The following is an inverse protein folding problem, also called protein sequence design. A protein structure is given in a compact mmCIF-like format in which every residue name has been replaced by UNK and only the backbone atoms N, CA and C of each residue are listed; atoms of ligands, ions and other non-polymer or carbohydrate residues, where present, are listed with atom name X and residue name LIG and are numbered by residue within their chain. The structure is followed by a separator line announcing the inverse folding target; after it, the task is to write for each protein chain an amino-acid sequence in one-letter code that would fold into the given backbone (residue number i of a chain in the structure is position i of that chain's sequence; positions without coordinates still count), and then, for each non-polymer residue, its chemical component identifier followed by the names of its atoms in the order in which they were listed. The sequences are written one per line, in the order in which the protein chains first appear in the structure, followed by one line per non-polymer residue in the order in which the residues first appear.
data_IF_536857725410
#
_entry.id   IF_536857725410
#
_cell.length_a   1.000
_cell.length_b   1.000
_cell.length_c   1.000
_cell.angle_alpha   90.00
_cell.angle_beta   90.00
_cell.angle_gamma   90.00
#
_symmetry.space_group_name_H-M   'P 1'
#
loop_
_entity.id
_entity.type
_entity.pdbx_description
1 polymer ?
#
# COMPACT_ATOMS: atom_id res chain seq x y z
N UNK A 1 -8.35 -7.73 -5.63
CA UNK A 1 -7.09 -7.04 -5.50
C UNK A 1 -5.67 -8.00 -4.43
N UNK A 2 -6.24 -9.67 -5.31
CA UNK A 2 -5.54 -10.62 -4.55
C UNK A 2 -4.73 -11.52 -5.34
N UNK A 3 -3.52 -11.33 -5.51
CA UNK A 3 -2.77 -10.83 -6.50
C UNK A 3 -1.49 -11.15 -5.06
N UNK A 4 -1.64 -12.12 -4.67
CA UNK A 4 -0.23 -12.41 -3.55
C UNK A 4 0.57 -12.01 -3.80
N UNK A 5 1.35 -11.41 -2.70
CA UNK A 5 2.50 -10.41 -2.14
C UNK A 5 3.65 -10.98 -1.61
N UNK A 6 4.10 -11.78 -3.06
CA UNK A 6 5.60 -12.22 -3.37
C UNK A 6 6.35 -11.29 -2.93
N UNK A 7 6.07 -9.81 -2.69
CA UNK A 7 6.96 -9.04 -2.60
C UNK A 7 7.70 -9.42 -1.46
N UNK A 8 8.99 -9.05 -1.52
CA UNK A 8 10.28 -9.27 -0.85
C UNK A 8 10.04 -8.46 0.20
N UNK A 9 9.17 -8.99 1.98
CA UNK A 9 8.99 -8.73 3.29
C UNK A 9 10.35 -7.86 3.75
N UNK A 10 11.21 -7.84 3.26
CA UNK A 10 12.92 -6.82 3.67
C UNK A 10 12.40 -5.92 3.33
N UNK A 11 11.95 -5.12 2.73
CA UNK A 11 12.00 -3.48 1.96
C UNK A 11 10.60 -3.03 2.22
N UNK A 12 9.46 -3.61 2.79
CA UNK A 12 8.61 -3.64 3.91
C UNK A 12 8.52 -3.01 4.70
N UNK A 13 9.18 -3.83 5.73
CA UNK A 13 9.46 -3.90 7.18
C UNK A 13 10.31 -2.76 7.11
N UNK A 14 11.71 -2.73 6.80
CA UNK A 14 12.63 -1.59 6.83
C UNK A 14 11.65 -0.15 6.16
N UNK A 15 10.92 -0.02 5.36
CA UNK A 15 10.00 0.99 5.26
C UNK A 15 9.36 1.49 6.47
N UNK A 16 8.62 0.51 6.87
CA UNK A 16 7.95 0.62 8.29
C UNK A 16 8.43 1.06 9.38
N UNK A 17 10.00 0.60 9.58
CA UNK A 17 10.84 0.95 10.57
C UNK A 17 11.48 2.47 10.33
N UNK A 18 11.65 2.66 8.72
CA UNK A 18 11.87 4.26 9.35
C UNK A 18 11.13 5.28 9.45
N UNK A 19 9.75 4.92 9.16
CA UNK A 19 8.58 5.82 9.46
C UNK A 19 8.23 5.51 11.12
N UNK A 20 9.41 5.07 11.91
CA UNK A 20 8.75 4.14 13.39
C UNK A 20 7.52 3.91 13.75
N UNK A 21 6.70 3.17 12.59
CA UNK A 21 6.19 2.32 12.26
C UNK A 21 5.92 1.23 13.17
N UNK A 22 5.54 0.37 14.22
CA UNK A 22 5.15 -1.14 14.84
C UNK A 22 5.12 -1.77 13.47
N UNK A 23 5.49 -2.57 13.13
CA UNK A 23 5.62 -4.04 12.05
C UNK A 23 4.44 -4.58 12.63
N UNK A 24 3.97 -4.86 13.32
CA UNK A 24 3.64 -5.85 14.21
C UNK A 24 1.91 -4.94 14.09
N UNK A 25 1.68 -4.02 14.20
CA UNK A 25 0.58 -3.03 13.88
C UNK A 25 -0.22 -3.67 12.38
N UNK A 26 0.79 -3.94 11.46
CA UNK A 26 0.64 -3.43 9.89
C UNK A 26 0.65 -4.73 9.48
N UNK A 27 1.59 -5.80 9.73
CA UNK A 27 1.85 -7.04 8.88
C UNK A 27 1.59 -8.40 10.39
N UNK A 28 0.70 -9.17 9.37
CA UNK A 28 0.15 -10.33 10.31
C UNK A 28 0.37 -11.75 9.20
N UNK A 29 1.16 -12.35 10.01
CA UNK A 29 1.67 -13.41 8.84
C UNK A 29 0.50 -14.56 9.07
N UNK A 30 -0.09 -14.80 7.85
CA UNK A 30 -0.69 -15.72 7.63
C UNK A 30 -0.95 -16.99 6.68
N UNK A 31 -0.98 -18.40 7.27
CA UNK A 31 -0.92 -19.19 6.84
C UNK A 31 -2.02 -19.84 6.13
N UNK A 32 -1.73 -19.74 4.64
CA UNK A 32 -3.16 -19.87 3.58
C UNK A 32 -3.01 -21.28 2.90
N UNK A 33 -3.43 -22.66 2.91
CA UNK A 33 -3.78 -23.31 2.18
C UNK A 33 -4.17 -23.50 0.62
N UNK A 34 -3.04 -23.57 -0.17
CA UNK A 34 -3.68 -23.26 -1.64
C UNK A 34 -4.03 -24.63 -2.44
N UNK A 35 -4.86 -25.05 -3.07
CA UNK A 35 -4.91 -26.41 -3.62
C UNK A 35 -3.94 -26.25 -4.98
N UNK A 36 -2.85 -26.71 -5.12
CA UNK A 36 -2.44 -26.52 -6.48
C UNK A 36 -3.15 -28.00 -7.42
N UNK A 37 -3.24 -27.68 -8.66
CA UNK A 37 -4.17 -28.47 -9.46
C UNK A 37 -3.63 -29.92 -9.91
N UNK A 38 -2.92 -30.14 -8.40
CA UNK A 38 -2.93 -31.95 -8.76
C UNK A 38 -2.87 -32.60 -7.52
N UNK A 39 -4.40 -31.88 -7.59
CA UNK A 39 -4.63 -32.17 -5.86
C UNK A 39 -3.82 -32.59 -4.54
N UNK A 40 -2.96 -31.76 -4.55
CA UNK A 40 -1.81 -31.32 -3.47
C UNK A 40 -2.13 -30.01 -2.98
N UNK A 41 -2.13 -29.81 -1.67
CA UNK A 41 -2.01 -28.53 -1.00
C UNK A 41 -0.39 -27.82 -0.65
N UNK A 42 -0.28 -26.92 -0.74
CA UNK A 42 1.14 -25.92 -0.71
C UNK A 42 0.90 -24.86 0.31
N UNK A 43 1.13 -25.09 1.69
CA UNK A 43 1.72 -23.66 2.17
C UNK A 43 2.00 -22.40 1.40
N UNK A 44 1.47 -21.71 1.25
CA UNK A 44 1.63 -20.11 0.75
C UNK A 44 1.79 -19.38 1.97
N UNK A 45 3.29 -18.58 2.19
CA UNK A 45 3.33 -17.62 2.92
C UNK A 45 2.18 -16.33 2.70
N UNK A 46 1.32 -16.11 3.41
CA UNK A 46 0.44 -15.06 2.98
C UNK A 46 0.78 -14.01 3.99
N UNK A 47 0.59 -12.63 3.55
CA UNK A 47 0.59 -11.68 4.60
C UNK A 47 -0.98 -10.83 4.58
N UNK A 48 -0.99 -10.54 5.58
CA UNK A 48 -2.02 -9.48 5.96
C UNK A 48 -1.49 -8.42 5.95
N UNK A 49 -1.90 -7.33 5.41
CA UNK A 49 -1.45 -6.02 5.24
C UNK A 49 -2.45 -5.19 5.73
N UNK A 50 -2.26 -4.07 6.97
CA UNK A 50 -3.18 -2.75 7.43
C UNK A 50 -3.19 -1.90 5.71
N UNK A 51 -4.31 -1.46 5.57
CA UNK A 51 -4.31 -0.46 4.50
C UNK A 51 -3.07 0.38 4.65
N UNK A 52 -2.66 1.41 5.38
CA UNK A 52 -1.38 1.84 5.27
C UNK A 52 0.18 1.24 4.90
N UNK A 53 0.07 -0.06 5.16
CA UNK A 53 1.34 -1.25 4.72
C UNK A 53 1.30 -1.41 3.22
N UNK A 54 -0.30 -1.70 2.85
CA UNK A 54 -0.44 -1.80 1.02
C UNK A 54 -0.27 -0.43 0.67
N UNK A 55 -0.13 0.54 1.00
CA UNK A 55 -0.04 1.82 0.31
C UNK A 55 1.26 2.03 0.65
N UNK A 56 2.19 1.94 1.39
CA UNK A 56 3.67 1.78 1.64
C UNK A 56 4.63 0.74 0.57
N UNK A 57 3.93 -0.41 0.25
CA UNK A 57 3.84 -1.37 -0.51
C UNK A 57 3.92 -1.07 -1.94
N UNK A 58 3.08 -0.85 -2.42
CA UNK A 58 2.57 -0.26 -3.71
C UNK A 58 3.42 0.94 -3.46
N UNK A 59 3.88 2.17 -3.33
CA UNK A 59 4.56 2.90 -3.00
C UNK A 59 6.17 2.68 -3.42
N UNK A 60 6.69 1.65 -2.67
CA UNK A 60 8.15 1.18 -2.83
C UNK A 60 8.26 -0.04 -3.73
N UNK A 61 7.14 -0.30 -4.47
CA UNK A 61 7.27 -1.47 -5.47
C UNK A 61 7.46 -1.17 -7.02
N UNK A 62 8.13 -2.28 -7.90
CA UNK A 62 8.31 -2.02 -8.91
C UNK A 62 7.46 -1.55 -9.60
N UNK A 63 7.76 -0.65 -10.75
CA UNK A 63 6.42 0.08 -12.10
C UNK A 63 6.49 -0.73 -13.11
N UNK A 64 7.30 -1.66 -13.49
CA UNK A 64 7.47 -2.16 -14.48
C UNK A 64 6.19 -3.68 -13.99
N UNK A 65 5.50 -3.49 -13.00
CA UNK A 65 3.81 -4.21 -12.39
C UNK A 65 3.19 -3.83 -12.94
N UNK A 66 2.42 -3.81 -14.04
CA UNK A 66 1.05 -3.11 -14.36
C UNK A 66 0.10 -2.74 -12.74
N UNK A 67 0.00 -3.74 -11.92
CA UNK A 67 -0.56 -3.38 -11.37
C UNK A 67 -0.09 -2.32 -10.20
N UNK A 68 0.88 -2.51 -9.91
CA UNK A 68 1.93 -1.39 -9.24
C UNK A 68 1.66 0.12 -10.01
N UNK A 69 1.80 0.45 -10.97
CA UNK A 69 2.00 1.06 -11.77
C UNK A 69 0.55 1.88 -11.30
N UNK A 70 -0.20 1.41 -11.87
CA UNK A 70 -1.82 1.43 -11.69
C UNK A 70 -1.87 2.29 -10.19
N UNK A 71 -1.83 1.53 -9.22
CA UNK A 71 -1.80 2.68 -8.02
C UNK A 71 -0.90 3.33 -7.64
N UNK A 72 0.34 3.17 -8.26
CA UNK A 72 1.41 4.84 -7.89
C UNK A 72 0.69 5.88 -9.21
N UNK A 73 0.05 5.48 -10.20
CA UNK A 73 -0.75 6.71 -10.60
C UNK A 73 -2.15 7.11 -9.96
N UNK A 74 -2.57 6.00 -8.75
CA UNK A 74 -3.95 6.60 -8.38
C UNK A 74 -3.06 7.84 -7.39
N UNK A 75 -2.05 6.95 -6.75
CA UNK A 75 -1.86 7.79 -5.84
C UNK A 75 -1.42 9.23 -6.22
N UNK A 76 -0.37 9.40 -7.56
CA UNK A 76 -0.16 11.01 -8.23
C UNK A 76 -1.34 11.58 -8.02
N UNK A 77 -2.84 10.88 -8.73
CA UNK A 77 -4.04 12.20 -8.89
C UNK A 77 -4.83 12.56 -7.95
N UNK A 78 -4.58 11.42 -6.69
CA UNK A 78 -5.69 11.88 -5.22
C UNK A 78 -4.71 12.55 -4.54
N UNK A 79 -2.81 12.65 -4.43
CA UNK A 79 -2.13 13.92 -4.21
C UNK A 79 -2.66 15.52 -4.58
N UNK A 80 -2.71 15.19 -6.08
CA UNK A 80 -2.93 16.66 -7.07
C UNK A 80 -4.56 17.05 -6.32
N UNK A 81 -5.56 16.22 -6.22
CA UNK A 81 -6.42 16.40 -5.88
C UNK A 81 -7.00 17.04 -4.88
N UNK A 82 -6.23 16.46 -3.98
CA UNK A 82 -6.04 16.57 -2.02
C UNK A 82 -5.17 18.30 -2.08
N UNK A 83 -3.93 18.25 -2.72
CA UNK A 83 -3.50 19.72 -3.24
C UNK A 83 -4.08 20.93 -3.23
N UNK A 84 -5.08 20.88 -4.34
CA UNK A 84 -5.97 21.70 -4.83
C UNK A 84 -7.43 22.32 -3.85
N UNK A 85 -7.66 20.95 -3.56
CA UNK A 85 -8.86 21.24 -2.19
C UNK A 85 -8.12 21.97 -1.05
N UNK A 86 -7.17 21.87 -0.79
CA UNK A 86 -6.50 22.80 0.56
C UNK A 86 -5.86 24.18 -0.13
N UNK A 87 -5.50 24.48 -1.14
CA UNK A 87 -5.32 25.71 -2.02
C UNK A 87 -6.83 26.48 -1.75
N UNK A 88 -7.79 25.65 -2.79
CA UNK A 88 -9.13 25.97 -2.69
C UNK A 88 -9.84 26.82 -0.85
N UNK A 89 -9.44 25.70 -0.14
CA UNK A 89 -10.15 26.03 1.72
C UNK A 89 -9.34 27.15 1.76
N UNK A 90 -7.87 27.60 1.80
CA UNK A 90 -6.94 28.30 2.05
C UNK A 90 -7.68 29.68 1.40
N UNK A 91 -7.73 29.73 0.38
CA UNK A 91 -8.85 30.82 -0.83
C UNK A 91 -9.49 31.48 -0.03
N UNK A 92 -10.59 30.30 0.09
CA UNK A 92 -11.94 30.51 0.74
C UNK A 92 -11.77 31.47 2.23
N UNK A 93 -10.85 30.81 3.12
CA UNK A 93 -10.56 31.29 4.59
C UNK A 93 -10.12 32.45 4.11
N UNK A 94 -9.17 32.79 3.57
CA UNK A 94 -8.85 34.46 3.12
C UNK A 94 -9.74 35.52 3.43
N UNK A 95 -11.03 34.56 1.92
CA UNK A 95 -11.77 35.14 1.82
C UNK A 95 -12.97 36.24 2.79
N UNK A 96 -13.02 34.65 3.51
CA UNK A 96 -14.08 35.28 5.00
C UNK A 96 -13.43 36.34 5.81
N UNK A 97 -12.45 35.97 6.02
CA UNK A 97 -12.01 36.49 7.00
C UNK A 97 -10.59 38.19 7.03
N UNK A 98 -10.98 38.35 6.20
CA UNK A 98 -10.73 39.51 5.50
C UNK A 98 -11.36 41.07 6.06
#
# INVERSE_FOLDING_TARGET
MYDYINYPNFRLKEALVSLNEDIENHIEDMLDMVEIGSGAARELDSLKLSRFACYIAVQNADPSKKNVALGQVYFAIKTRQKELIEEEQVSVFNLLFI
#
